data_IF_550544610648
#
_entry.id   IF_550544610648
#
_cell.length_a   1.000
_cell.length_b   1.000
_cell.length_c   1.000
_cell.angle_alpha   90.00
_cell.angle_beta   90.00
_cell.angle_gamma   90.00
#
_symmetry.space_group_name_H-M   'P 1'
#
loop_
_entity.id
_entity.type
_entity.pdbx_description
1 polymer ?
#
# COMPACT_ATOMS: atom_id res chain seq x y z
N UNK A 1 -30.69 52.91 11.55
CA UNK A 1 -30.49 52.95 10.00
C UNK A 1 -29.57 51.42 9.86
N UNK A 2 -30.29 51.15 9.26
CA UNK A 2 -29.83 49.46 8.48
C UNK A 2 -28.63 48.36 8.82
N UNK A 3 -29.67 47.24 9.27
CA UNK A 3 -29.46 46.05 8.82
C UNK A 3 -28.32 45.73 7.91
N UNK A 4 -27.32 44.94 8.36
CA UNK A 4 -27.10 43.54 7.44
C UNK A 4 -27.23 42.34 8.11
N UNK A 5 -28.25 41.40 7.60
CA UNK A 5 -28.72 40.47 8.32
C UNK A 5 -27.72 39.08 7.08
N UNK A 6 -27.05 38.58 8.21
CA UNK A 6 -26.01 37.74 7.10
C UNK A 6 -26.42 36.27 7.50
N UNK A 7 -27.46 35.96 6.26
CA UNK A 7 -28.37 35.31 5.63
C UNK A 7 -27.29 33.52 5.77
N UNK A 8 -28.33 33.27 6.74
CA UNK A 8 -27.33 31.59 6.83
C UNK A 8 -26.99 30.55 5.64
N UNK A 9 -27.64 31.20 4.38
CA UNK A 9 -28.12 30.31 3.61
C UNK A 9 -26.37 30.77 2.73
N UNK A 10 -25.45 31.38 2.99
CA UNK A 10 -24.22 31.37 1.99
C UNK A 10 -23.33 30.57 2.50
N UNK A 11 -23.05 29.84 3.38
CA UNK A 11 -22.44 28.63 4.05
C UNK A 11 -22.17 27.21 2.89
N UNK A 12 -23.06 27.22 1.89
CA UNK A 12 -23.78 25.76 1.21
C UNK A 12 -24.00 25.21 -0.14
N UNK A 13 -23.37 26.53 -1.16
CA UNK A 13 -22.89 26.39 -2.14
C UNK A 13 -21.15 25.72 -2.67
N UNK A 14 -20.33 26.52 -1.94
CA UNK A 14 -18.96 26.87 -2.54
C UNK A 14 -18.35 25.30 -1.74
N UNK A 15 -19.09 24.83 -0.63
CA UNK A 15 -18.54 23.89 0.58
C UNK A 15 -18.91 22.36 -0.05
N UNK A 16 -20.20 21.96 -0.85
CA UNK A 16 -20.29 21.28 -1.54
C UNK A 16 -19.29 20.88 -2.67
N UNK A 17 -18.80 21.65 -3.44
CA UNK A 17 -17.64 20.99 -4.23
C UNK A 17 -16.10 21.13 -4.01
N UNK A 18 -16.22 21.13 -2.82
CA UNK A 18 -14.54 21.14 -1.73
C UNK A 18 -14.89 19.94 -1.16
N UNK A 19 -15.43 18.78 -1.11
CA UNK A 19 -15.69 18.12 -0.06
C UNK A 19 -13.84 17.31 -0.33
N UNK A 20 -12.88 16.63 0.88
CA UNK A 20 -12.16 15.98 1.14
C UNK A 20 -12.35 15.11 1.11
N UNK A 21 -11.45 14.35 -0.14
CA UNK A 21 -11.62 12.68 0.10
C UNK A 21 -11.06 12.08 1.57
N UNK A 22 -11.63 10.79 1.63
CA UNK A 22 -11.73 10.25 2.94
C UNK A 22 -10.53 10.36 3.93
N UNK A 23 -9.16 10.28 3.50
CA UNK A 23 -8.05 10.35 4.00
C UNK A 23 -7.35 11.41 3.31
N UNK A 24 -7.90 12.60 2.89
CA UNK A 24 -7.22 13.64 2.04
C UNK A 24 -6.52 14.99 3.58
N UNK A 25 -6.94 14.31 4.31
CA UNK A 25 -6.92 15.11 5.65
C UNK A 25 -5.49 14.37 6.70
N UNK A 26 -5.46 13.43 6.36
CA UNK A 26 -4.23 12.43 6.87
C UNK A 26 -2.96 12.24 5.88
N UNK A 27 -1.96 12.57 6.92
CA UNK A 27 -0.39 12.54 6.02
C UNK A 27 0.14 11.35 5.31
N UNK A 28 -0.24 11.39 3.66
CA UNK A 28 0.51 11.14 2.89
C UNK A 28 0.07 9.44 2.41
N UNK A 29 0.12 8.93 1.52
CA UNK A 29 0.71 7.40 1.04
C UNK A 29 1.07 6.71 1.97
N UNK A 30 1.22 5.50 2.72
CA UNK A 30 2.55 4.93 3.13
C UNK A 30 3.57 4.77 2.28
N UNK A 31 4.38 4.53 2.54
CA UNK A 31 6.14 4.63 1.93
C UNK A 31 6.72 3.70 2.24
N UNK A 32 7.56 3.25 1.01
CA UNK A 32 8.49 1.60 1.46
C UNK A 32 9.95 2.12 2.73
N UNK A 33 9.86 3.39 2.66
CA UNK A 33 11.33 3.77 4.10
C UNK A 33 10.64 3.41 5.14
N UNK A 34 9.33 3.26 5.45
CA UNK A 34 8.33 3.23 6.75
C UNK A 34 8.61 1.68 7.22
N UNK A 35 8.71 0.89 6.36
CA UNK A 35 9.29 -0.17 6.77
C UNK A 35 10.95 -0.67 7.27
N UNK A 36 11.47 0.07 6.69
CA UNK A 36 13.16 -0.57 7.29
C UNK A 36 13.06 -0.79 8.49
N UNK A 37 13.88 -1.82 8.92
CA UNK A 37 14.15 -1.64 10.40
C UNK A 37 15.00 -0.78 11.14
N UNK A 38 15.01 -0.25 11.95
CA UNK A 38 15.40 1.05 12.54
C UNK A 38 16.09 0.40 14.24
N UNK A 39 16.77 1.48 14.42
CA UNK A 39 17.99 0.48 15.88
C UNK A 39 16.54 0.79 17.20
N UNK A 40 15.22 1.20 16.89
CA UNK A 40 14.35 0.90 17.92
C UNK A 40 12.66 -0.09 17.66
N UNK A 41 13.25 0.02 16.33
CA UNK A 41 12.04 -1.19 15.61
C UNK A 41 12.74 -1.84 14.77
N UNK A 42 12.64 -3.22 15.30
CA UNK A 42 13.48 -4.10 14.36
C UNK A 42 12.90 -5.28 14.76
N UNK A 43 12.76 -6.41 13.98
CA UNK A 43 12.25 -7.79 13.88
C UNK A 43 13.50 -8.70 14.27
N UNK A 44 14.00 -10.00 13.38
CA UNK A 44 14.63 -10.43 12.81
C UNK A 44 16.30 -9.78 12.68
N UNK A 45 15.59 -8.71 11.42
CA UNK A 45 16.81 -8.44 10.81
C UNK A 45 16.71 -6.92 11.54
N UNK A 46 18.24 -6.35 12.50
CA UNK A 46 18.61 -5.28 12.68
C UNK A 46 18.94 -4.50 11.61
N UNK A 47 19.00 -3.05 11.47
CA UNK A 47 19.29 -2.02 10.55
C UNK A 47 20.95 -2.53 9.87
N UNK A 48 21.97 -3.29 10.93
CA UNK A 48 23.16 -3.20 10.18
C UNK A 48 23.15 -5.03 9.36
N UNK A 49 22.04 -5.88 9.59
CA UNK A 49 22.15 -6.81 9.09
C UNK A 49 20.95 -7.09 7.81
N UNK A 50 20.20 -6.06 7.64
CA UNK A 50 19.68 -5.83 6.54
C UNK A 50 20.42 -4.64 5.55
N UNK A 51 21.47 -4.09 6.02
CA UNK A 51 22.39 -3.07 4.89
C UNK A 51 23.12 -4.51 4.76
N UNK A 52 23.72 -5.14 5.26
CA UNK A 52 24.86 -6.21 4.98
C UNK A 52 24.14 -7.12 3.96
N UNK A 53 23.02 -7.80 3.82
CA UNK A 53 22.55 -8.74 2.80
C UNK A 53 22.19 -7.76 1.79
N UNK A 54 22.44 -6.69 1.67
CA UNK A 54 21.72 -5.71 0.48
C UNK A 54 20.38 -6.19 0.22
N UNK A 55 19.33 -6.00 1.45
CA UNK A 55 17.81 -5.89 1.60
C UNK A 55 16.95 -5.50 0.35
N UNK A 56 17.75 -4.06 -0.21
CA UNK A 56 16.72 -3.40 -1.09
C UNK A 56 17.34 -3.72 -3.10
N UNK A 57 18.32 -4.42 -2.68
CA UNK A 57 19.02 -4.63 -4.49
C UNK A 57 18.57 -5.42 -4.34
N UNK A 58 18.74 -7.42 -3.51
CA UNK A 58 17.74 -8.38 -3.20
C UNK A 58 16.05 -7.95 -3.67
N UNK A 59 15.23 -6.81 -3.26
CA UNK A 59 13.75 -6.91 -3.11
C UNK A 59 13.98 -6.28 -5.06
N UNK A 60 14.74 -4.96 -5.41
CA UNK A 60 14.87 -5.39 -6.71
C UNK A 60 14.91 -6.21 -7.39
N UNK A 61 15.51 -7.09 -7.43
CA UNK A 61 15.40 -8.39 -8.10
C UNK A 61 14.83 -9.70 -8.20
N UNK A 62 13.90 -9.55 -7.17
CA UNK A 62 12.92 -10.48 -6.57
C UNK A 62 11.55 -9.94 -6.95
N UNK A 63 11.06 -8.83 -7.19
CA UNK A 63 9.83 -8.39 -7.57
C UNK A 63 9.26 -8.57 -8.73
N UNK A 64 8.57 -9.25 -8.50
CA UNK A 64 7.77 -9.14 -9.74
C UNK A 64 6.63 -9.03 -9.92
N UNK A 65 5.84 -8.54 -8.51
CA UNK A 65 4.34 -8.09 -8.24
C UNK A 65 3.83 -7.28 -9.34
N UNK A 66 2.74 -7.71 -9.58
CA UNK A 66 1.71 -7.51 -10.73
C UNK A 66 1.25 -5.95 -10.31
N UNK A 67 1.25 -5.74 -8.51
CA UNK A 67 0.36 -4.76 -8.12
C UNK A 67 0.98 -3.91 -6.63
N UNK A 68 0.98 -2.76 -6.39
CA UNK A 68 1.30 -2.08 -5.43
C UNK A 68 0.99 -2.74 -3.95
N UNK A 69 0.07 -3.09 -3.85
CA UNK A 69 -0.18 -3.40 -2.76
C UNK A 69 1.12 -4.82 -2.60
N UNK A 70 1.07 -5.88 -3.47
CA UNK A 70 1.84 -6.62 -3.46
C UNK A 70 3.19 -6.16 -3.26
N UNK A 71 3.61 -5.23 -4.15
CA UNK A 71 5.00 -4.91 -4.17
C UNK A 71 5.38 -4.50 -2.77
N UNK A 72 4.41 -3.65 -1.96
CA UNK A 72 4.48 -3.45 -0.63
C UNK A 72 4.86 -4.57 0.49
N UNK A 73 3.82 -5.35 0.31
CA UNK A 73 4.08 -6.62 1.12
C UNK A 73 5.14 -7.79 1.10
N UNK A 74 5.92 -7.59 -0.80
CA UNK A 74 6.85 -8.07 -0.38
C UNK A 74 7.96 -7.42 0.11
N UNK A 75 8.15 -6.17 -0.16
CA UNK A 75 9.17 -5.36 0.61
C UNK A 75 8.82 -5.64 2.61
N UNK A 76 7.87 -5.54 2.96
CA UNK A 76 7.60 -5.57 4.07
C UNK A 76 8.14 -6.85 4.68
N UNK A 77 7.60 -8.68 4.17
CA UNK A 77 7.79 -9.52 4.53
C UNK A 77 9.82 -9.36 4.19
N UNK A 78 10.23 -8.71 3.06
CA UNK A 78 11.70 -9.37 3.07
C UNK A 78 12.49 -8.30 4.20
N UNK A 79 12.02 -6.97 4.58
CA UNK A 79 12.79 -6.44 6.07
C UNK A 79 12.32 -6.71 7.48
N UNK A 80 11.37 -7.43 7.38
CA UNK A 80 10.50 -7.55 8.68
C UNK A 80 10.18 -9.25 8.30
N UNK A 81 11.30 -10.78 7.89
CA UNK A 81 10.82 -11.79 7.95
C UNK A 81 10.25 -12.72 9.19
N UNK A 82 9.45 -13.54 8.82
CA UNK A 82 8.77 -14.59 9.84
C UNK A 82 9.47 -14.94 10.61
N UNK A 83 9.39 -15.43 11.73
CA UNK A 83 10.37 -16.20 12.53
C UNK A 83 9.79 -17.30 12.85
N UNK A 84 8.21 -17.32 12.49
CA UNK A 84 7.41 -18.70 12.89
C UNK A 84 7.85 -19.61 12.26
N UNK A 85 8.10 -20.99 12.01
CA UNK A 85 8.89 -21.96 11.09
C UNK A 85 7.08 -22.71 10.65
N UNK A 86 6.34 -22.97 10.87
CA UNK A 86 5.00 -23.18 10.50
C UNK A 86 4.48 -22.50 9.78
N UNK A 87 4.54 -21.11 9.93
CA UNK A 87 4.16 -20.01 9.13
C UNK A 87 4.73 -20.16 7.84
N UNK A 88 6.32 -20.23 7.79
CA UNK A 88 6.92 -20.29 6.80
C UNK A 88 6.98 -21.68 5.66
N UNK A 89 6.62 -22.69 6.25
CA UNK A 89 6.29 -24.15 5.92
C UNK A 89 4.93 -23.94 5.17
N UNK A 90 4.32 -23.12 5.83
CA UNK A 90 2.66 -23.37 4.64
C UNK A 90 3.02 -22.30 3.71
N UNK A 91 4.00 -21.03 3.45
CA UNK A 91 4.00 -20.46 2.59
C UNK A 91 4.39 -20.76 1.87
N UNK A 92 5.44 -21.61 2.10
CA UNK A 92 6.31 -22.42 0.99
C UNK A 92 5.64 -23.57 0.32
N UNK A 93 4.87 -24.47 1.25
CA UNK A 93 3.31 -25.36 0.34
C UNK A 93 2.50 -24.27 -0.32
N UNK A 94 1.78 -23.46 0.29
CA UNK A 94 0.80 -22.97 -1.26
C UNK A 94 2.03 -22.35 -1.86
N UNK A 95 3.31 -21.64 -2.15
CA UNK A 95 3.86 -21.70 -3.42
C UNK A 95 3.78 -22.86 -4.18
N UNK A 96 4.47 -23.60 -3.44
CA UNK A 96 4.67 -24.96 -4.29
C UNK A 96 3.02 -25.33 -5.14
N UNK A 97 2.10 -25.32 -4.78
CA UNK A 97 0.64 -25.41 -5.32
C UNK A 97 0.91 -24.96 -6.24
N UNK A 98 0.73 -23.42 -6.04
CA UNK A 98 0.79 -22.52 -7.20
C UNK A 98 2.11 -22.83 -8.48
N UNK A 99 2.87 -23.04 -8.13
CA UNK A 99 4.24 -23.62 -9.17
C UNK A 99 3.83 -24.89 -10.20
N UNK A 100 2.58 -25.81 -9.32
CA UNK A 100 2.72 -27.07 -9.67
C UNK A 100 1.62 -27.20 -10.42
N UNK A 101 0.53 -25.98 -9.92
CA UNK A 101 -1.06 -26.35 -10.55
C UNK A 101 -1.49 -24.67 -11.64
N UNK A 102 -1.29 -25.54 -12.60
CA UNK A 102 -0.96 -24.31 -14.06
C UNK A 102 -2.03 -23.42 -13.89
N UNK A 103 -3.40 -24.25 -14.52
CA UNK A 103 -4.54 -23.19 -13.73
C UNK A 103 -4.98 -22.48 -13.22
N UNK A 104 -4.16 -22.89 -11.59
CA UNK A 104 -4.63 -22.18 -10.45
C UNK A 104 -3.73 -20.77 -10.73
N UNK A 105 -2.46 -20.83 -11.34
CA UNK A 105 -1.57 -20.14 -11.35
C UNK A 105 -2.11 -19.35 -12.33
N UNK A 106 -2.55 -19.25 -13.35
CA UNK A 106 -3.17 -18.57 -14.72
C UNK A 106 -4.68 -17.67 -14.25
N UNK A 107 -5.21 -18.68 -13.59
CA UNK A 107 -6.74 -17.97 -13.02
C UNK A 107 -6.54 -16.87 -11.91
N UNK A 108 -5.49 -16.96 -10.10
CA UNK A 108 -4.48 -15.70 -9.92
C UNK A 108 -4.06 -14.58 -10.58
N UNK A 109 -3.58 -15.05 -11.99
CA UNK A 109 -2.53 -13.51 -12.16
C UNK A 109 -3.57 -12.98 -12.96
N UNK A 110 -4.66 -13.84 -13.61
CA UNK A 110 -5.64 -12.60 -14.04
C UNK A 110 -6.53 -12.25 -13.20
N UNK A 111 -6.41 -12.77 -12.38
CA UNK A 111 -7.54 -12.23 -11.20
C UNK A 111 -6.62 -10.91 -10.67
N UNK A 112 -5.57 -11.10 -10.29
CA UNK A 112 -4.81 -10.04 -9.57
C UNK A 112 -4.73 -8.87 -11.03
N UNK A 113 -4.04 -8.80 -11.81
CA UNK A 113 -4.45 -8.10 -12.90
C UNK A 113 -5.23 -7.20 -13.05
N UNK A 114 -6.33 -7.96 -13.00
CA UNK A 114 -7.76 -7.28 -12.85
C UNK A 114 -7.78 -5.73 -11.76
N UNK A 115 -7.61 -6.64 -11.07
CA UNK A 115 -7.64 -5.62 -9.53
C UNK A 115 -6.37 -4.45 -9.38
N UNK A 116 -5.60 -4.83 -9.86
CA UNK A 116 -4.16 -4.25 -9.78
C UNK A 116 -4.58 -2.64 -10.47
N UNK A 117 -5.20 -2.75 -11.49
CA UNK A 117 -5.65 -1.79 -12.40
C UNK A 117 -6.45 -0.56 -11.74
N UNK A 118 -7.00 -0.83 -10.91
CA UNK A 118 -7.96 -0.37 -9.07
C UNK A 118 -7.33 0.22 -8.18
N UNK A 119 -5.45 0.34 -7.80
CA UNK A 119 -5.10 0.67 -6.80
C UNK A 119 -4.90 2.13 -6.70
N UNK A 120 -4.69 2.63 -8.34
CA UNK A 120 -4.34 3.60 -8.50
C UNK A 120 -5.57 5.01 -7.88
N UNK A 121 -7.01 4.47 -9.15
CA UNK A 121 -8.00 4.93 -9.05
C UNK A 121 -8.59 5.40 -7.50
N UNK A 122 -8.58 3.87 -6.25
CA UNK A 122 -8.50 3.88 -5.16
C UNK A 122 -7.93 5.12 -4.34
N UNK A 123 -5.99 5.24 -4.45
CA UNK A 123 -5.58 5.75 -4.02
C UNK A 123 -6.27 7.51 -4.02
N UNK A 124 -6.65 7.77 -5.74
CA UNK A 124 -7.02 9.30 -5.82
C UNK A 124 -8.40 9.39 -5.16
N UNK A 125 -9.21 8.24 -4.86
CA UNK A 125 -10.46 8.51 -4.14
C UNK A 125 -9.84 8.42 -2.28
N UNK A 126 -8.34 8.30 -2.38
CA UNK A 126 -8.45 8.21 -0.72
C UNK A 126 -7.63 9.57 -0.48
N UNK A 127 -6.65 9.96 -1.38
CA UNK A 127 -5.63 11.06 -1.06
C UNK A 127 -5.90 12.34 -2.11
N UNK A 128 -6.71 12.03 -3.41
CA UNK A 128 -6.69 13.28 -4.02
C UNK A 128 -6.89 14.89 -3.06
N UNK A 129 -6.80 15.33 -4.27
CA UNK A 129 -7.97 16.56 -3.89
C UNK A 129 -8.47 17.24 -5.36
N UNK A 130 -9.34 17.54 -5.43
CA UNK A 130 -10.78 18.14 -6.62
C UNK A 130 -10.50 19.78 -6.90
N UNK A 131 -9.92 19.78 -7.66
CA UNK A 131 -9.80 21.42 -8.26
C UNK A 131 -10.99 21.46 -9.57
N UNK A 132 -12.25 21.43 -8.90
CA UNK A 132 -12.98 21.83 -9.78
C UNK A 132 -13.06 23.41 -10.69
N UNK A 133 -12.61 23.68 -11.93
CA UNK A 133 -12.84 25.11 -12.13
C UNK A 133 -14.28 25.89 -12.20
#
# INVERSE_FOLDING_TARGET
MNSSNKNPSDISELAIWRHPFILSSSDQPASLDEFRPTESDHGVLDPKTYAAIEAEKLFGSINHTQSEIGKFHLYRSLANPQSIAQVVQIKQDALREIETDEPLREALTNYVAKRARYENELKHLLYGEFSGG
#
